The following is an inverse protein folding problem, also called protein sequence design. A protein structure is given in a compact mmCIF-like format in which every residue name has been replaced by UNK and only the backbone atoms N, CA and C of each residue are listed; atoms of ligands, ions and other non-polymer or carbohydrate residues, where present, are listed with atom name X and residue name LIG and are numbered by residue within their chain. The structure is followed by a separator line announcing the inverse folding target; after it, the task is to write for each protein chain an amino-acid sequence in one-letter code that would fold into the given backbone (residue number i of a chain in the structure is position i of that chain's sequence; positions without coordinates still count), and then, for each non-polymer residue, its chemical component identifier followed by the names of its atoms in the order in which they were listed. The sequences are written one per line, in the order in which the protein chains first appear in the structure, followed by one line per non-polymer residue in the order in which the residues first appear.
data_IF_808986224669
#
_entry.id   IF_808986224669
#
_cell.length_a   1.000
_cell.length_b   1.000
_cell.length_c   1.000
_cell.angle_alpha   90.00
_cell.angle_beta   90.00
_cell.angle_gamma   90.00
#
_symmetry.space_group_name_H-M   'P 1'
#
loop_
_entity.id
_entity.type
_entity.pdbx_description
1 polymer ?
#
# COMPACT_ATOMS: atom_id res chain seq x y z
N UNK A 1 -43.23 -25.98 52.54
CA UNK A 1 -41.73 -26.40 51.65
C UNK A 1 -41.60 -26.44 50.17
N UNK A 2 -41.78 -25.17 50.21
CA UNK A 2 -41.85 -24.81 48.65
C UNK A 2 -40.40 -24.33 47.62
N UNK A 3 -39.77 -25.18 46.72
CA UNK A 3 -38.44 -24.77 45.93
C UNK A 3 -38.66 -24.23 45.16
N UNK A 4 -37.71 -22.98 45.26
CA UNK A 4 -37.90 -22.21 43.69
C UNK A 4 -37.26 -22.16 42.92
N UNK A 5 -37.06 -22.61 42.23
CA UNK A 5 -36.29 -23.00 40.48
C UNK A 5 -36.10 -21.80 39.98
N UNK A 6 -34.58 -21.08 39.89
CA UNK A 6 -34.46 -20.08 39.35
C UNK A 6 -33.98 -20.84 37.75
N UNK A 7 -34.61 -20.38 36.82
CA UNK A 7 -33.70 -20.28 35.86
C UNK A 7 -33.24 -19.31 34.92
N UNK A 8 -31.96 -19.30 34.47
CA UNK A 8 -30.89 -18.29 34.23
C UNK A 8 -31.24 -18.58 32.74
N UNK A 9 -31.46 -17.66 32.06
CA UNK A 9 -31.46 -17.44 30.21
C UNK A 9 -30.31 -17.04 30.06
N UNK A 10 -28.92 -17.59 29.51
CA UNK A 10 -28.15 -17.17 29.00
C UNK A 10 -28.24 -16.57 27.52
N UNK A 11 -28.26 -15.30 27.47
CA UNK A 11 -28.63 -14.83 25.70
C UNK A 11 -27.05 -14.68 25.41
N UNK A 12 -27.35 -15.64 24.61
CA UNK A 12 -25.72 -15.48 23.65
C UNK A 12 -25.77 -14.36 22.80
N UNK A 13 -24.67 -13.44 23.19
CA UNK A 13 -25.26 -11.77 21.99
C UNK A 13 -24.20 -12.76 21.35
N UNK A 14 -24.79 -12.93 19.97
CA UNK A 14 -23.96 -13.80 18.62
C UNK A 14 -23.16 -11.97 18.47
N UNK A 15 -21.43 -12.11 18.51
CA UNK A 15 -21.12 -11.16 17.89
C UNK A 15 -20.97 -10.74 16.60
N UNK A 16 -22.10 -9.84 15.84
CA UNK A 16 -22.38 -9.85 14.42
C UNK A 16 -20.91 -9.17 13.81
N UNK A 17 -20.04 -10.21 12.76
CA UNK A 17 -18.86 -10.09 12.25
C UNK A 17 -19.22 -8.68 11.33
N UNK A 18 -19.07 -7.23 11.50
CA UNK A 18 -19.28 -6.32 10.37
C UNK A 18 -18.56 -6.67 9.33
N UNK A 19 -18.83 -7.00 8.35
CA UNK A 19 -18.93 -6.94 7.09
C UNK A 19 -17.64 -5.53 6.01
N UNK A 20 -16.95 -6.51 6.00
CA UNK A 20 -15.99 -4.96 5.01
C UNK A 20 -16.67 -4.39 4.72
N UNK A 21 -16.97 -2.94 4.46
CA UNK A 21 -17.52 -2.03 3.33
C UNK A 21 -17.04 -1.71 2.28
N UNK A 22 -17.72 -2.04 1.18
CA UNK A 22 -16.80 -2.15 0.45
C UNK A 22 -16.66 -0.36 -0.68
N UNK A 23 -15.27 -0.55 -0.58
CA UNK A 23 -14.82 1.11 -1.39
C UNK A 23 -14.81 1.16 -2.43
N UNK A 24 -15.28 2.09 -3.38
CA UNK A 24 -15.18 2.88 -5.24
C UNK A 24 -14.43 3.71 -4.75
N UNK A 25 -13.21 3.94 -5.28
CA UNK A 25 -12.60 4.99 -5.67
C UNK A 25 -13.50 5.71 -7.34
N UNK A 26 -13.19 7.76 -7.21
CA UNK A 26 -13.41 8.38 -8.02
C UNK A 26 -12.19 8.22 -8.51
N UNK A 27 -12.04 8.23 -9.91
CA UNK A 27 -10.64 7.84 -10.67
C UNK A 27 -10.65 9.86 -11.47
N UNK A 28 -11.75 10.18 -11.71
CA UNK A 28 -12.17 11.33 -12.47
C UNK A 28 -13.61 11.95 -12.57
N UNK A 29 -13.80 12.72 -12.67
CA UNK A 29 -15.11 13.47 -12.81
C UNK A 29 -14.95 13.89 -13.84
N UNK A 30 -15.31 13.33 -15.21
CA UNK A 30 -15.41 14.19 -16.21
C UNK A 30 -15.81 15.24 -17.06
N UNK A 31 -17.69 15.44 -16.73
CA UNK A 31 -18.04 16.26 -16.95
C UNK A 31 -19.05 16.69 -15.33
N UNK A 32 -19.35 17.92 -15.36
CA UNK A 32 -20.31 18.22 -14.56
C UNK A 32 -19.61 18.82 -13.10
N UNK A 33 -20.24 19.08 -12.08
CA UNK A 33 -19.75 18.47 -10.27
C UNK A 33 -20.84 17.60 -9.57
N UNK A 34 -20.02 17.06 -8.38
CA UNK A 34 -20.64 16.03 -8.12
C UNK A 34 -20.35 16.43 -6.62
N UNK A 35 -21.60 16.58 -5.49
CA UNK A 35 -21.14 16.14 -4.16
C UNK A 35 -21.39 14.90 -3.78
N UNK A 36 -20.88 15.07 -2.32
CA UNK A 36 -21.59 13.59 -1.72
C UNK A 36 -21.52 13.73 0.12
N UNK A 37 -22.38 13.15 0.21
CA UNK A 37 -22.38 13.52 1.82
C UNK A 37 -22.34 11.69 2.37
N UNK A 38 -21.74 11.57 3.46
CA UNK A 38 -21.80 10.52 4.38
C UNK A 38 -22.93 10.35 5.43
N UNK A 39 -23.34 9.32 5.83
CA UNK A 39 -24.86 9.42 6.53
C UNK A 39 -24.56 10.14 8.01
N UNK A 40 -25.22 11.01 8.77
CA UNK A 40 -24.70 11.70 9.87
C UNK A 40 -24.06 13.25 9.60
N UNK A 41 -23.51 13.14 7.97
CA UNK A 41 -22.91 14.69 7.91
C UNK A 41 -23.91 15.60 8.00
N UNK A 42 -23.47 16.79 7.81
CA UNK A 42 -24.37 17.97 8.14
C UNK A 42 -24.21 18.36 6.61
N UNK A 43 -23.04 18.71 5.98
CA UNK A 43 -23.18 19.16 4.44
C UNK A 43 -22.38 18.13 3.53
N UNK A 44 -23.09 18.09 2.13
CA UNK A 44 -22.42 17.08 1.46
C UNK A 44 -21.27 18.36 1.29
N UNK A 45 -20.12 17.35 0.19
CA UNK A 45 -18.65 18.07 0.05
C UNK A 45 -18.33 17.54 -1.18
N UNK A 46 -17.68 18.22 -1.87
CA UNK A 46 -17.43 18.38 -3.15
C UNK A 46 -16.53 17.01 -3.56
N UNK A 47 -16.81 16.15 -4.81
CA UNK A 47 -16.31 14.93 -4.70
C UNK A 47 -15.14 14.87 -6.01
N UNK A 48 -14.02 14.69 -5.20
CA UNK A 48 -12.56 15.01 -5.86
C UNK A 48 -12.25 13.78 -6.32
N UNK A 49 -11.40 13.47 -7.06
CA UNK A 49 -10.39 12.25 -7.81
C UNK A 49 -9.71 12.01 -6.60
N UNK A 50 -9.74 10.67 -6.71
CA UNK A 50 -9.16 10.16 -5.51
C UNK A 50 -9.92 9.80 -4.01
N UNK A 51 -10.89 10.18 -4.61
CA UNK A 51 -11.76 10.37 -3.01
C UNK A 51 -12.70 8.66 -3.17
N UNK A 52 -12.14 8.13 -1.90
CA UNK A 52 -13.16 6.46 -1.71
C UNK A 52 -14.46 6.61 -0.91
N UNK A 53 -15.54 6.41 -2.23
CA UNK A 53 -17.00 6.41 -1.75
C UNK A 53 -17.49 5.15 -1.21
N UNK A 54 -18.17 5.48 -0.29
CA UNK A 54 -18.93 3.82 0.11
C UNK A 54 -19.96 3.69 -0.22
N UNK A 55 -20.97 2.22 0.08
CA UNK A 55 -22.07 1.97 -0.60
C UNK A 55 -22.95 2.78 0.25
N UNK A 56 -22.71 3.51 1.24
CA UNK A 56 -23.56 3.75 1.89
C UNK A 56 -23.65 5.66 1.84
N UNK A 57 -22.17 6.07 0.60
CA UNK A 57 -22.58 8.11 0.58
C UNK A 57 -23.63 7.90 -0.19
N UNK A 58 -24.33 8.94 -0.05
CA UNK A 58 -25.30 10.12 -1.13
C UNK A 58 -24.71 10.60 -1.95
N UNK A 59 -25.09 10.60 -3.39
CA UNK A 59 -24.63 11.26 -4.09
C UNK A 59 -25.45 12.68 -4.61
N UNK A 60 -25.11 13.45 -5.12
CA UNK A 60 -25.49 14.79 -5.50
C UNK A 60 -24.64 15.10 -6.91
N UNK A 61 -25.21 14.60 -7.95
CA UNK A 61 -24.95 15.12 -8.94
C UNK A 61 -25.04 16.34 -9.76
N UNK A 62 -24.60 16.90 -10.24
CA UNK A 62 -25.18 17.54 -10.93
C UNK A 62 -25.15 17.89 -12.73
N UNK A 63 -25.98 17.33 -13.58
CA UNK A 63 -25.31 16.95 -14.74
C UNK A 63 -24.21 16.63 -15.20
N UNK A 64 -23.66 15.25 -14.68
CA UNK A 64 -22.35 14.95 -14.82
C UNK A 64 -22.23 13.55 -14.84
N UNK A 65 -20.66 13.54 -15.15
CA UNK A 65 -20.21 12.11 -15.72
C UNK A 65 -19.04 11.95 -14.94
N UNK A 66 -19.02 10.39 -14.43
CA UNK A 66 -17.92 10.10 -13.38
C UNK A 66 -17.48 8.74 -14.10
N UNK A 67 -16.17 8.97 -14.07
CA UNK A 67 -15.40 7.06 -14.11
C UNK A 67 -14.48 7.28 -12.57
N UNK A 68 -14.72 6.09 -12.30
CA UNK A 68 -15.02 5.18 -11.28
C UNK A 68 -14.26 3.91 -11.19
N UNK A 69 -13.13 3.30 -10.21
CA UNK A 69 -12.65 2.05 -10.28
C UNK A 69 -13.21 1.73 -9.22
N UNK A 70 -14.12 0.23 -9.64
CA UNK A 70 -15.21 -0.52 -9.03
C UNK A 70 -14.17 -1.44 -7.58
N UNK A 71 -14.99 -1.91 -6.73
CA UNK A 71 -14.31 -2.73 -5.90
C UNK A 71 -13.64 -3.93 -6.17
N UNK A 72 -14.39 -4.60 -7.48
CA UNK A 72 -13.42 -5.56 -7.94
C UNK A 72 -12.18 -4.79 -9.30
N UNK A 73 -12.28 -4.24 -9.21
CA UNK A 73 -10.85 -3.28 -9.70
C UNK A 73 -10.99 -2.78 -11.48
N UNK A 74 -12.18 -3.30 -11.64
CA UNK A 74 -13.07 -2.95 -13.15
C UNK A 74 -13.53 -1.29 -12.97
N UNK A 75 -12.90 -0.76 -14.57
CA UNK A 75 -13.79 0.59 -14.32
C UNK A 75 -14.37 0.91 -14.74
N UNK A 76 -15.41 2.05 -14.77
CA UNK A 76 -17.25 2.27 -14.93
C UNK A 76 -17.28 3.89 -15.21
N UNK A 77 -17.78 3.71 -16.60
CA UNK A 77 -18.69 5.41 -16.48
C UNK A 77 -19.82 5.35 -15.94
N UNK A 78 -20.36 6.64 -15.13
CA UNK A 78 -21.39 6.80 -14.59
C UNK A 78 -21.70 8.11 -15.81
N UNK A 79 -23.18 7.67 -16.16
CA UNK A 79 -23.77 8.88 -17.36
C UNK A 79 -24.86 9.19 -16.14
N UNK A 80 -24.84 10.63 -16.53
CA UNK A 80 -26.04 11.73 -15.83
C UNK A 80 -27.51 11.15 -15.65
N UNK A 81 -27.60 9.92 -16.20
CA UNK A 81 -28.60 9.07 -16.64
C UNK A 81 -28.95 8.04 -15.17
N UNK A 82 -27.59 7.79 -14.92
CA UNK A 82 -27.10 6.72 -14.68
C UNK A 82 -26.76 7.27 -12.54
N UNK A 83 -26.63 8.41 -12.67
CA UNK A 83 -26.15 9.21 -11.30
C UNK A 83 -27.59 9.42 -10.43
N UNK A 84 -27.94 8.95 -9.34
CA UNK A 84 -29.68 9.77 -8.68
C UNK A 84 -29.14 10.65 -7.72
N UNK A 85 -29.76 11.81 -7.44
CA UNK A 85 -29.75 11.88 -6.32
C UNK A 85 -30.19 11.51 -4.94
N UNK A 86 -29.40 11.19 -3.68
CA UNK A 86 -29.45 10.82 -2.25
C UNK A 86 -29.53 8.98 -2.99
N UNK A 87 -28.60 8.89 -3.83
CA UNK A 87 -28.41 7.20 -3.56
C UNK A 87 -26.75 6.69 -4.08
N UNK A 88 -26.49 5.75 -3.64
CA UNK A 88 -25.39 5.29 -3.65
C UNK A 88 -24.70 4.93 -4.77
N UNK A 89 -23.49 4.82 -4.78
CA UNK A 89 -23.20 4.65 -6.06
C UNK A 89 -23.13 3.03 -6.33
N UNK A 90 -23.27 2.22 -6.89
CA UNK A 90 -23.69 1.48 -7.11
C UNK A 90 -22.85 0.42 -8.72
N UNK A 91 -21.75 -0.62 -8.53
CA UNK A 91 -20.67 -1.07 -9.26
C UNK A 91 -21.39 -2.27 -9.64
N UNK A 92 -21.79 -2.99 -10.81
CA UNK A 92 -21.97 -4.40 -11.09
C UNK A 92 -21.45 -5.23 -10.18
N UNK A 93 -22.22 -5.93 -9.87
CA UNK A 93 -21.69 -7.04 -8.48
C UNK A 93 -21.03 -7.99 -9.04
N UNK A 94 -20.03 -7.89 -8.30
CA UNK A 94 -18.73 -9.24 -7.82
C UNK A 94 -17.65 -9.15 -6.94
N UNK A 95 -17.24 -10.39 -6.82
CA UNK A 95 -16.88 -9.94 -5.66
C UNK A 95 -15.74 -9.04 -5.36
N UNK A 96 -15.55 -8.21 -4.16
CA UNK A 96 -14.90 -7.44 -3.88
C UNK A 96 -13.57 -7.67 -3.62
N UNK A 97 -12.52 -6.60 -3.96
CA UNK A 97 -10.84 -6.17 -3.62
C UNK A 97 -10.33 -5.03 -3.50
N UNK A 98 -11.43 -4.20 -3.49
CA UNK A 98 -11.26 -3.09 -2.90
C UNK A 98 -11.59 -2.73 -1.41
N UNK A 99 -11.21 -2.56 0.12
CA UNK A 99 -11.05 -2.74 1.25
C UNK A 99 -11.39 -0.68 1.32
N UNK A 100 -11.95 -0.36 2.08
CA UNK A 100 -11.92 0.75 3.01
C UNK A 100 -10.77 0.91 3.55
N UNK A 101 -9.88 1.85 2.86
CA UNK A 101 -8.97 2.43 4.31
C UNK A 101 -9.43 2.33 5.72
N UNK A 102 -9.20 1.88 6.87
CA UNK A 102 -9.83 1.71 8.17
C UNK A 102 -9.64 3.40 8.66
N UNK A 103 -11.15 3.80 9.15
CA UNK A 103 -10.77 5.32 9.40
C UNK A 103 -10.22 4.97 10.58
N UNK A 104 -8.54 5.85 10.95
CA UNK A 104 -7.99 6.69 11.93
C UNK A 104 -6.48 6.55 11.25
N UNK A 105 -6.06 7.49 11.53
CA UNK A 105 -4.51 7.62 11.62
C UNK A 105 -4.26 8.03 13.13
N UNK A 106 -3.70 7.44 13.70
CA UNK A 106 -2.95 7.22 14.73
C UNK A 106 -1.59 8.47 14.70
N UNK A 107 -1.52 9.37 15.53
CA UNK A 107 -0.34 10.44 15.40
C UNK A 107 1.05 8.82 16.04
N UNK A 108 2.25 8.65 14.76
CA UNK A 108 3.14 7.42 15.00
C UNK A 108 4.10 8.32 14.17
N UNK A 109 5.05 9.01 14.56
CA UNK A 109 6.56 8.73 15.18
C UNK A 109 7.55 8.31 14.44
N UNK A 110 8.14 8.89 14.09
CA UNK A 110 9.56 8.87 13.19
C UNK A 110 9.92 7.42 13.21
N UNK A 111 10.94 7.63 11.62
CA UNK A 111 11.59 6.40 10.94
C UNK A 111 13.18 6.64 10.84
N UNK A 112 13.94 7.75 11.44
CA UNK A 112 14.97 7.89 11.08
C UNK A 112 15.43 7.70 12.31
N UNK A 113 16.06 6.80 13.00
CA UNK A 113 16.80 6.69 14.17
C UNK A 113 18.08 7.21 14.50
N UNK A 114 18.88 7.17 13.45
CA UNK A 114 20.23 7.51 12.86
C UNK A 114 20.35 7.60 11.07
N UNK A 115 20.82 8.85 10.63
CA UNK A 115 20.88 9.12 9.47
C UNK A 115 22.78 8.59 8.77
N UNK A 116 22.81 8.36 10.18
CA UNK A 116 25.02 7.55 9.62
C UNK A 116 24.55 5.79 10.02
N UNK A 117 23.27 5.69 9.96
CA UNK A 117 22.99 3.65 9.66
C UNK A 117 22.10 3.80 8.24
N UNK A 118 22.88 2.59 8.05
CA UNK A 118 22.11 1.56 6.64
C UNK A 118 20.58 1.54 6.89
N UNK A 119 19.33 1.83 6.39
CA UNK A 119 18.45 1.29 6.58
C UNK A 119 17.29 1.45 5.57
N UNK A 120 17.47 -0.19 5.01
CA UNK A 120 16.48 -0.98 4.06
C UNK A 120 15.33 0.02 3.59
N UNK A 121 15.19 0.60 2.55
CA UNK A 121 13.70 1.28 2.01
C UNK A 121 12.90 0.62 1.67
N UNK A 122 13.37 -0.06 0.62
CA UNK A 122 12.49 -1.06 -0.19
C UNK A 122 13.03 -2.76 -0.44
N UNK A 123 12.60 -3.73 -0.34
CA UNK A 123 11.28 -3.84 -0.22
C UNK A 123 11.24 -3.98 1.74
N UNK A 124 10.04 -4.10 2.24
CA UNK A 124 10.26 -4.05 3.91
C UNK A 124 8.53 -3.97 4.08
N UNK A 125 7.95 -5.24 4.66
CA UNK A 125 6.61 -5.50 5.10
C UNK A 125 5.21 -5.26 4.02
N UNK A 126 6.19 -5.91 3.19
CA UNK A 126 5.53 -5.57 1.87
C UNK A 126 5.45 -7.31 0.89
N UNK A 127 4.37 -7.77 0.25
CA UNK A 127 4.89 -8.20 -1.01
C UNK A 127 5.69 -7.63 -2.46
N UNK A 128 6.08 -8.96 -2.90
CA UNK A 128 6.59 -8.55 -4.79
C UNK A 128 5.64 -9.38 -5.62
N UNK A 129 5.39 -9.03 -6.79
CA UNK A 129 5.03 -9.63 -7.84
C UNK A 129 6.33 -10.30 -8.79
N UNK A 130 7.63 -9.58 -8.63
CA UNK A 130 8.66 -9.60 -9.32
C UNK A 130 9.32 -10.85 -8.47
N UNK A 131 9.79 -12.01 -8.75
CA UNK A 131 11.45 -12.65 -8.43
C UNK A 131 12.72 -12.27 -8.41
N UNK A 132 12.37 -10.95 -9.22
CA UNK A 132 13.81 -10.11 -9.05
C UNK A 132 14.08 -9.19 -8.28
N UNK A 133 14.58 -9.45 -7.05
CA UNK A 133 14.34 -8.52 -5.43
C UNK A 133 15.53 -7.07 -6.20
N UNK A 134 14.50 -6.47 -6.04
CA UNK A 134 15.50 -4.85 -5.62
C UNK A 134 15.49 -4.09 -4.17
N UNK A 135 16.53 -4.24 -3.84
CA UNK A 135 16.80 -3.79 -2.82
C UNK A 135 16.82 -1.86 -3.03
N UNK A 136 16.37 -0.84 -2.29
CA UNK A 136 16.88 0.47 -1.97
C UNK A 136 17.22 0.46 -0.78
N UNK A 137 18.51 1.30 -0.42
CA UNK A 137 18.81 2.12 1.33
C UNK A 137 19.26 3.25 0.99
N UNK A 138 19.10 4.10 1.94
CA UNK A 138 19.78 5.28 2.07
C UNK A 138 21.42 5.03 1.86
N UNK A 139 21.49 6.08 1.04
CA UNK A 139 22.92 6.24 0.58
C UNK A 139 23.57 7.12 1.96
N UNK A 140 25.29 6.73 2.34
CA UNK A 140 25.64 6.95 3.57
C UNK A 140 26.81 7.89 3.35
N UNK A 141 27.23 8.94 3.58
CA UNK A 141 28.67 9.52 3.31
C UNK A 141 29.80 8.57 4.13
N UNK A 142 30.85 8.80 3.68
CA UNK A 142 32.25 8.25 3.90
C UNK A 142 32.05 6.98 4.23
N UNK A 143 31.54 6.25 3.36
CA UNK A 143 31.29 4.26 2.66
C UNK A 143 32.39 4.31 1.91
N UNK A 144 33.39 3.28 2.76
CA UNK A 144 34.14 2.03 1.66
C UNK A 144 33.30 1.59 1.12
N UNK A 145 32.45 0.50 1.51
CA UNK A 145 31.80 -0.86 0.40
C UNK A 145 30.47 -0.72 1.59
N UNK A 146 29.64 -1.17 0.75
CA UNK A 146 28.07 -2.26 1.57
C UNK A 146 28.47 -3.73 1.38
N UNK A 147 27.52 -4.22 2.35
CA UNK A 147 27.64 -5.66 1.88
C UNK A 147 26.01 -6.52 1.74
N UNK A 148 25.55 -6.66 1.06
CA UNK A 148 23.96 -7.02 1.39
C UNK A 148 24.04 -8.56 1.64
N UNK A 149 23.04 -8.72 2.58
CA UNK A 149 22.97 -10.27 2.75
C UNK A 149 20.82 -10.21 2.83
N UNK A 150 20.69 -11.07 1.91
CA UNK A 150 19.71 -11.63 1.97
C UNK A 150 18.91 -13.05 2.82
N UNK A 151 18.12 -13.00 3.72
CA UNK A 151 17.93 -14.06 4.70
C UNK A 151 16.51 -14.51 4.31
N UNK A 152 16.29 -16.32 3.98
CA UNK A 152 15.56 -16.57 4.29
C UNK A 152 14.83 -17.13 5.73
N UNK A 153 14.44 -16.63 6.64
CA UNK A 153 13.67 -16.24 8.20
C UNK A 153 15.46 -16.06 8.98
N UNK A 154 15.91 -17.53 8.97
CA UNK A 154 16.96 -17.26 9.86
C UNK A 154 18.19 -17.73 9.25
N UNK A 155 18.13 -18.14 7.79
CA UNK A 155 18.99 -18.80 6.93
C UNK A 155 19.77 -17.49 6.22
N UNK A 156 20.72 -17.64 5.38
CA UNK A 156 21.30 -17.12 4.74
C UNK A 156 20.82 -17.41 2.75
N UNK A 157 19.88 -16.71 2.25
CA UNK A 157 19.65 -17.02 1.60
C UNK A 157 20.68 -16.59 -0.32
N UNK A 158 21.14 -15.40 0.42
CA UNK A 158 22.34 -14.83 -0.46
C UNK A 158 23.18 -13.71 0.45
N UNK A 159 24.25 -13.96 -0.43
CA UNK A 159 25.07 -12.69 0.52
C UNK A 159 26.34 -11.71 -1.31
N UNK A 160 26.04 -10.42 -1.42
CA UNK A 160 26.50 -10.09 -2.40
C UNK A 160 27.99 -9.57 -1.59
N UNK A 161 28.91 -9.40 -2.95
CA UNK A 161 30.16 -9.22 -2.58
C UNK A 161 30.17 -8.03 -2.63
N UNK A 162 31.95 -7.47 -2.16
CA UNK A 162 32.04 -5.72 -1.59
C UNK A 162 31.25 -4.90 -2.78
N UNK A 163 30.48 -4.29 -2.66
CA UNK A 163 29.40 -2.99 -3.43
C UNK A 163 30.13 -1.72 -3.29
N UNK A 164 31.03 -1.08 -4.24
CA UNK A 164 31.72 0.73 -3.56
C UNK A 164 30.19 0.85 -4.10
N UNK A 165 30.40 2.30 -3.18
CA UNK A 165 29.44 3.42 -3.08
C UNK A 165 29.38 4.01 -5.17
N UNK A 166 30.00 3.83 -5.68
CA UNK A 166 30.15 4.28 -6.90
C UNK A 166 29.38 3.10 -7.80
N UNK A 167 29.39 2.14 -7.11
CA UNK A 167 28.19 0.97 -7.99
C UNK A 167 26.68 1.32 -8.09
N UNK A 168 26.57 1.29 -6.34
CA UNK A 168 25.27 1.33 -5.59
C UNK A 168 24.17 2.59 -5.13
N UNK A 169 25.16 4.07 -5.32
CA UNK A 169 24.53 5.04 -5.12
C UNK A 169 24.16 6.08 -5.99
N UNK A 170 23.06 6.62 -6.61
CA UNK A 170 22.81 7.63 -7.19
C UNK A 170 21.70 8.79 -6.38
N UNK A 171 22.48 9.48 -6.49
CA UNK A 171 21.93 10.80 -5.09
C UNK A 171 21.94 10.47 -3.58
N UNK A 172 20.71 10.28 -3.13
CA UNK A 172 20.89 10.06 -1.65
C UNK A 172 20.20 8.52 -1.61
N UNK A 173 19.60 7.61 -2.54
CA UNK A 173 19.37 6.47 -2.63
C UNK A 173 20.40 5.71 -2.99
N UNK A 174 21.09 4.31 -2.25
CA UNK A 174 21.62 3.33 -2.95
C UNK A 174 20.80 2.22 -3.13
N UNK A 175 21.53 1.36 -4.31
CA UNK A 175 20.36 0.49 -4.65
C UNK A 175 20.97 -0.97 -5.48
N UNK A 176 20.47 -1.81 -5.50
CA UNK A 176 21.13 -3.14 -5.63
C UNK A 176 20.11 -3.77 -6.07
N UNK A 177 20.31 -5.11 -7.82
CA UNK A 177 19.15 -5.82 -8.05
C UNK A 177 19.87 -6.86 -7.81
N UNK A 178 19.13 -8.24 -7.23
CA UNK A 178 19.84 -9.62 -7.31
C UNK A 178 19.90 -10.62 -8.44
N UNK A 179 21.38 -11.19 -8.71
CA UNK A 179 21.47 -11.69 -9.71
C UNK A 179 20.22 -12.60 -9.68
N UNK A 180 20.39 -13.04 -11.34
CA UNK A 180 19.63 -13.84 -11.84
C UNK A 180 18.95 -15.07 -11.97
N UNK A 181 20.23 -15.54 -11.55
CA UNK A 181 20.57 -17.44 -10.93
C UNK A 181 20.05 -17.40 -9.37
N UNK A 182 19.31 -16.49 -8.81
CA UNK A 182 19.00 -16.44 -7.43
C UNK A 182 17.51 -15.96 -7.25
N UNK A 183 16.07 -16.55 -8.23
CA UNK A 183 15.42 -15.83 -8.21
C UNK A 183 14.67 -16.28 -6.43
N UNK A 184 13.79 -15.11 -6.37
CA UNK A 184 13.26 -15.57 -5.14
C UNK A 184 12.20 -17.18 -4.90
N UNK A 185 11.79 -17.21 -3.90
CA UNK A 185 10.57 -18.60 -3.63
C UNK A 185 9.25 -17.90 -3.54
N UNK A 186 8.14 -18.20 -3.86
CA UNK A 186 7.07 -18.08 -3.58
C UNK A 186 6.85 -18.36 -2.04
N UNK A 187 5.54 -17.36 -1.26
CA UNK A 187 5.55 -17.33 0.00
C UNK A 187 6.72 -18.21 0.96
N UNK A 188 7.45 -17.23 0.59
CA UNK A 188 8.93 -17.58 1.80
C UNK A 188 8.91 -16.16 2.65
N UNK A 189 9.04 -16.08 3.72
CA UNK A 189 9.45 -14.88 4.51
C UNK A 189 10.78 -14.69 3.94
N UNK A 190 10.97 -13.17 3.57
CA UNK A 190 12.67 -12.50 2.95
C UNK A 190 12.83 -11.60 4.14
N UNK A 191 14.48 -11.47 4.78
CA UNK A 191 14.40 -9.98 5.51
C UNK A 191 15.81 -9.72 4.73
N UNK A 192 15.95 -8.48 4.57
CA UNK A 192 17.38 -7.58 4.26
C UNK A 192 18.38 -7.40 5.38
N UNK A 193 19.35 -7.58 5.33
CA UNK A 193 20.64 -7.17 6.07
C UNK A 193 21.87 -6.65 5.31
N UNK A 194 22.23 -5.10 5.49
CA UNK A 194 22.64 -4.60 5.25
C UNK A 194 23.79 -4.22 5.97
N UNK A 195 25.41 -4.46 6.03
CA UNK A 195 26.33 -4.27 6.51
C UNK A 195 26.97 -2.60 5.13
N UNK A 196 27.77 -1.91 6.27
CA UNK A 196 28.22 -0.50 5.46
C UNK A 196 29.68 -1.19 6.42
N UNK A 197 30.94 -0.84 5.77
CA UNK A 197 32.58 -0.43 6.34
C UNK A 197 32.61 1.28 6.22
N UNK A 198 32.64 1.67 7.01
CA UNK A 198 32.97 3.23 6.93
C UNK A 198 34.87 3.30 6.22
N UNK A 199 35.41 4.66 6.05
CA UNK A 199 36.78 4.77 5.58
C UNK A 199 37.50 4.74 7.10
N UNK A 200 37.19 4.79 7.92
CA UNK A 200 37.52 5.03 9.20
C UNK A 200 37.69 3.44 9.31
N UNK A 201 37.43 2.32 8.72
CA UNK A 201 37.33 0.48 9.21
C UNK A 201 36.58 0.42 9.72
N UNK A 202 35.43 1.17 10.61
CA UNK A 202 34.31 0.89 11.70
C UNK A 202 33.08 0.35 10.41
N UNK A 203 32.59 -0.52 11.23
CA UNK A 203 31.39 -1.61 10.37
C UNK A 203 30.21 -1.41 11.03
N UNK A 204 29.21 -1.48 10.67
CA UNK A 204 28.29 -1.89 11.25
C UNK A 204 26.94 -2.71 10.52
N UNK A 205 26.00 -2.65 11.06
CA UNK A 205 24.93 -3.32 10.40
C UNK A 205 23.28 -3.19 10.67
N UNK A 206 22.64 -3.39 9.83
CA UNK A 206 20.94 -2.97 10.02
C UNK A 206 20.68 -3.92 11.31
N UNK A 207 21.04 -4.94 11.46
CA UNK A 207 20.46 -5.81 12.45
C UNK A 207 21.66 -5.47 14.01
N UNK A 208 22.30 -4.58 14.17
CA UNK A 208 22.92 -4.63 15.01
C UNK A 208 21.89 -3.69 16.56
N UNK A 209 22.40 -3.94 17.54
CA UNK A 209 21.37 -3.87 18.72
C UNK A 209 21.05 -2.34 19.10
N UNK A 210 21.92 -1.78 18.55
CA UNK A 210 21.58 0.02 18.23
C UNK A 210 21.10 0.33 17.09
N UNK A 211 21.03 -0.16 15.81
CA UNK A 211 19.97 -0.05 14.95
C UNK A 211 18.65 -0.54 14.25
N UNK A 212 18.62 -1.85 15.08
CA UNK A 212 17.51 -2.42 14.96
C UNK A 212 16.41 -1.68 15.80
N UNK A 213 15.55 -1.75 14.93
CA UNK A 213 13.96 -0.73 15.72
C UNK A 213 13.01 -2.27 16.03
N UNK A 214 13.44 -3.18 16.13
CA UNK A 214 12.60 -4.23 16.12
C UNK A 214 11.58 -4.47 15.36
N UNK A 215 11.44 -3.39 14.22
CA UNK A 215 9.95 -3.54 13.16
C UNK A 215 10.33 -4.68 12.11
N UNK A 216 9.26 -5.50 12.09
CA UNK A 216 9.38 -6.75 11.33
C UNK A 216 9.07 -5.95 9.94
N UNK A 217 10.33 -6.59 9.59
CA UNK A 217 11.03 -5.40 7.65
C UNK A 217 10.69 -6.70 6.65
N UNK A 218 9.89 -7.76 7.34
CA UNK A 218 9.90 -9.08 6.58
C UNK A 218 8.99 -8.78 5.25
N UNK A 219 9.27 -9.15 3.76
CA UNK A 219 8.83 -8.85 2.78
C UNK A 219 8.46 -10.66 2.20
N UNK A 220 7.63 -10.96 1.20
CA UNK A 220 7.18 -12.22 0.28
C UNK A 220 7.30 -11.62 -0.96
N UNK A 221 7.66 -13.16 -1.73
CA UNK A 221 7.82 -13.04 -3.43
C UNK A 221 5.93 -13.76 -3.31
N UNK A 222 5.05 -13.28 -4.04
CA UNK A 222 3.88 -13.79 -3.68
C UNK A 222 3.44 -13.14 -5.82
N UNK A 223 3.53 -14.22 -6.57
CA UNK A 223 3.09 -14.08 -8.05
C UNK A 223 1.72 -13.72 -8.07
N UNK A 224 0.57 -12.80 -8.43
CA UNK A 224 -0.40 -12.72 -8.83
C UNK A 224 -0.88 -12.56 -9.91
N UNK A 225 -0.84 -13.62 -10.43
CA UNK A 225 -1.17 -13.40 -12.52
C UNK A 225 -3.02 -12.44 -12.59
N UNK A 226 -3.32 -12.50 -11.46
CA UNK A 226 -5.05 -12.29 -11.71
C UNK A 226 -4.85 -10.87 -11.48
N UNK A 227 -4.14 -10.27 -10.71
CA UNK A 227 -3.69 -8.39 -10.66
C UNK A 227 -3.14 -8.58 -11.53
N UNK A 228 -2.24 -9.20 -11.94
CA UNK A 228 -1.45 -8.83 -13.59
C UNK A 228 -2.56 -8.06 -14.73
N UNK A 229 -3.15 -8.97 -14.98
CA UNK A 229 -4.36 -9.07 -16.15
C UNK A 229 -5.13 -7.76 -15.45
N UNK A 230 -5.65 -7.77 -14.61
CA UNK A 230 -6.26 -6.60 -13.97
C UNK A 230 -5.79 -5.54 -14.31
N UNK A 231 -4.25 -4.91 -13.71
CA UNK A 231 -3.61 -4.35 -14.25
C UNK A 231 -3.45 -4.10 -15.35
N UNK A 232 -3.04 -5.20 -16.40
CA UNK A 232 -2.98 -5.04 -18.11
C UNK A 232 -4.65 -4.57 -18.92
N UNK A 233 -5.83 -5.04 -18.40
CA UNK A 233 -6.97 -4.40 -18.77
C UNK A 233 -7.00 -2.96 -18.70
N UNK A 234 -6.43 -2.69 -17.12
CA UNK A 234 -6.62 -1.19 -17.35
C UNK A 234 -5.74 0.05 -18.05
N UNK A 235 -4.49 -1.01 -18.17
CA UNK A 235 -4.03 0.01 -18.95
C UNK A 235 -4.34 0.30 -21.02
N UNK A 236 -5.36 -0.29 -21.18
CA UNK A 236 -6.01 -0.07 -22.41
C UNK A 236 -7.34 1.22 -22.47
N UNK A 237 -7.87 1.20 -21.34
CA UNK A 237 -9.12 2.18 -20.56
C UNK A 237 -9.02 3.14 -20.09
N UNK A 238 -7.54 3.48 -19.36
CA UNK A 238 -7.25 5.03 -18.59
C UNK A 238 -6.35 5.55 -19.32
N UNK A 239 -6.39 7.03 -19.07
CA UNK A 239 -5.06 7.84 -19.55
C UNK A 239 -3.75 7.87 -18.13
N UNK A 240 -2.85 8.05 -18.36
CA UNK A 240 -1.80 7.69 -17.54
C UNK A 240 -2.02 7.75 -15.80
N UNK A 241 -1.91 8.79 -15.85
CA UNK A 241 -2.14 9.49 -14.47
C UNK A 241 -3.12 8.65 -13.71
N UNK A 242 -4.45 8.50 -13.90
CA UNK A 242 -5.93 7.99 -13.55
C UNK A 242 -5.13 6.40 -13.42
N UNK A 243 -4.03 5.72 -14.32
CA UNK A 243 -3.88 4.49 -14.18
C UNK A 243 -3.14 4.15 -13.52
N UNK A 244 -1.89 5.10 -13.53
CA UNK A 244 -0.67 4.93 -11.48
C UNK A 244 -1.22 4.90 -10.50
N UNK A 245 -2.68 6.16 -10.17
CA UNK A 245 -3.49 6.21 -9.32
C UNK A 245 -4.54 5.00 -8.96
N UNK A 246 -4.81 4.21 -10.23
CA UNK A 246 -5.66 3.35 -9.87
C UNK A 246 -4.95 1.56 -9.93
N UNK A 247 -3.80 1.45 -10.48
CA UNK A 247 -2.93 0.51 -10.25
C UNK A 247 -2.12 0.41 -8.61
N UNK A 248 -2.10 1.80 -8.67
CA UNK A 248 -1.48 1.81 -6.67
C UNK A 248 -2.87 1.18 -5.73
N UNK A 249 -3.91 2.02 -6.55
CA UNK A 249 -4.83 1.37 -5.03
C UNK A 249 -5.46 0.00 -5.39
N UNK A 250 -5.29 -1.04 -6.92
CA UNK A 250 -4.83 -2.52 -6.89
C UNK A 250 -4.17 -2.70 -5.79
N UNK A 251 -2.90 -2.27 -5.83
CA UNK A 251 -1.31 -2.80 -5.47
C UNK A 251 -1.76 -2.40 -3.60
N UNK A 252 -2.56 -2.40 -3.43
CA UNK A 252 -3.10 -1.85 -1.56
C UNK A 252 -3.65 -2.86 -1.37
N UNK A 253 -4.46 -3.85 -1.78
CA UNK A 253 -5.32 -4.73 -1.42
C UNK A 253 -4.56 -5.93 -0.99
N UNK A 254 -5.09 -6.10 0.39
CA UNK A 254 -4.68 -7.36 1.35
C UNK A 254 -4.40 -8.44 0.59
N UNK A 255 -3.70 -9.17 0.64
CA UNK A 255 -3.35 -10.87 -0.06
C UNK A 255 -4.14 -11.91 1.19
N UNK A 256 -5.12 -11.99 0.47
CA UNK A 256 -5.39 -13.32 1.76
C UNK A 256 -4.91 -14.35 2.13
N UNK A 257 -4.11 -14.76 1.42
CA UNK A 257 -3.17 -15.93 1.75
C UNK A 257 -1.90 -15.82 2.88
N UNK A 258 -1.75 -14.17 3.24
CA UNK A 258 -0.50 -13.70 4.32
C UNK A 258 -1.32 -12.64 5.20
N UNK A 259 -0.49 -13.09 6.58
CA UNK A 259 -0.70 -11.90 8.00
C UNK A 259 0.89 -12.09 8.12
N UNK A 260 1.48 -10.89 8.85
CA UNK A 260 2.22 -10.58 9.72
C UNK A 260 1.71 -10.32 10.77
N UNK A 261 2.26 -11.14 12.13
CA UNK A 261 1.76 -10.30 13.31
C UNK A 261 0.19 -9.78 13.19
N UNK A 262 -0.42 -10.54 11.94
CA UNK A 262 -1.71 -10.14 12.63
C UNK A 262 -2.03 -9.12 11.19
N UNK A 263 -1.21 -8.45 11.07
CA UNK A 263 -1.43 -7.29 9.67
C UNK A 263 -1.49 -7.94 8.79
N UNK A 264 -2.04 -7.42 7.47
CA UNK A 264 -2.31 -7.88 6.42
C UNK A 264 -1.45 -7.17 5.71
N UNK A 265 -0.98 -8.20 4.39
CA UNK A 265 0.68 -7.59 3.83
C UNK A 265 -0.24 -7.57 2.10
N UNK A 266 0.02 -6.60 1.45
CA UNK A 266 0.15 -5.96 0.18
C UNK A 266 1.35 -5.76 -0.67
N UNK A 267 1.26 -5.29 -2.03
CA UNK A 267 2.23 -4.73 -2.55
C UNK A 267 2.13 -3.43 -2.24
N UNK A 268 2.82 -2.92 -1.24
CA UNK A 268 2.73 -1.77 -0.08
C UNK A 268 4.02 -0.94 -1.40
N UNK A 269 5.17 -1.60 -1.41
CA UNK A 269 6.03 -1.18 -2.40
C UNK A 269 6.30 -0.60 -3.44
N UNK A 270 5.35 -1.43 -4.49
CA UNK A 270 4.91 -1.19 -5.60
C UNK A 270 4.31 -0.35 -5.83
N UNK A 271 2.76 0.06 -4.64
CA UNK A 271 1.60 1.09 -5.14
C UNK A 271 2.27 2.47 -4.37
N UNK A 272 3.69 2.54 -3.64
CA UNK A 272 4.38 3.50 -3.50
C UNK A 272 5.11 4.32 -4.26
N UNK A 273 5.66 2.96 -5.24
CA UNK A 273 6.07 3.58 -6.25
C UNK A 273 5.66 4.10 -7.44
N UNK A 274 4.38 3.40 -7.89
CA UNK A 274 3.13 4.03 -8.53
C UNK A 274 2.69 5.57 -8.22
N UNK A 275 2.34 6.01 -6.74
CA UNK A 275 2.17 7.46 -6.64
C UNK A 275 2.89 8.67 -6.28
N UNK A 276 4.00 7.78 -6.17
CA UNK A 276 5.33 8.77 -6.26
C UNK A 276 5.50 9.15 -7.88
N UNK A 277 5.55 7.86 -8.40
CA UNK A 277 5.71 8.45 -9.93
C UNK A 277 4.53 9.21 -10.60
N UNK A 278 3.21 9.48 -10.23
CA UNK A 278 2.12 9.56 -10.24
C UNK A 278 2.63 11.22 -9.82
N UNK A 279 3.40 11.83 -8.85
CA UNK A 279 3.37 13.00 -7.90
C UNK A 279 4.68 13.97 -8.94
N UNK A 280 5.25 12.74 -9.62
CA UNK A 280 6.87 13.81 -9.98
C UNK A 280 6.82 13.48 -11.85
N UNK A 281 6.05 12.62 -12.51
CA UNK A 281 5.53 13.20 -13.95
C UNK A 281 4.54 14.39 -14.04
N UNK A 282 3.43 13.81 -13.14
CA UNK A 282 2.19 15.05 -13.03
C UNK A 282 1.55 15.89 -12.18
N UNK A 283 2.62 16.49 -11.78
CA UNK A 283 2.84 17.59 -11.11
C UNK A 283 1.50 18.49 -10.61
N UNK A 284 1.20 18.81 -11.63
CA UNK A 284 -0.09 19.84 -11.65
C UNK A 284 -1.23 19.09 -11.46
N UNK A 285 -1.49 17.55 -11.90
CA UNK A 285 -2.54 16.86 -12.15
C UNK A 285 -3.75 16.65 -10.60
N UNK A 286 -4.74 16.89 -10.86
CA UNK A 286 -5.48 16.98 -10.06
C UNK A 286 -5.25 15.23 -8.65
N UNK A 287 -5.00 14.28 -9.29
CA UNK A 287 -5.08 13.06 -8.18
C UNK A 287 -3.56 13.50 -7.52
N UNK A 288 -2.42 13.63 -8.56
CA UNK A 288 -1.28 13.94 -7.98
C UNK A 288 -1.57 14.97 -6.86
N UNK A 289 -1.59 16.19 -6.34
CA UNK A 289 -1.98 17.02 -5.55
C UNK A 289 -3.02 17.07 -4.81
N UNK A 290 -4.02 15.75 -5.11
CA UNK A 290 -5.12 15.35 -4.59
C UNK A 290 -4.58 15.40 -2.63
N UNK A 291 -4.90 15.60 -1.55
CA UNK A 291 -4.91 15.78 0.26
C UNK A 291 -5.29 14.36 0.20
N UNK A 292 -6.16 13.64 -0.17
CA UNK A 292 -6.04 12.30 -0.20
C UNK A 292 -5.02 11.41 -0.80
N UNK A 293 -4.19 11.55 -1.95
CA UNK A 293 -2.87 11.11 -2.44
C UNK A 293 -2.07 10.96 -1.21
N UNK A 294 -1.60 12.51 -0.48
CA UNK A 294 -0.90 12.53 0.29
C UNK A 294 -1.14 11.72 1.65
N UNK A 295 -2.58 10.98 2.13
CA UNK A 295 -2.95 10.70 3.36
C UNK A 295 -2.27 9.00 3.05
N UNK A 296 -2.60 8.88 1.87
CA UNK A 296 -2.51 7.27 1.15
C UNK A 296 -1.13 7.30 1.77
N UNK A 297 -0.38 7.64 0.69
CA UNK A 297 1.02 7.75 1.13
C UNK A 297 1.62 7.58 2.20
N UNK A 298 1.04 8.68 3.14
CA UNK A 298 1.71 8.54 4.82
C UNK A 298 1.34 7.34 5.26
N UNK A 299 0.03 6.75 4.83
CA UNK A 299 -0.58 5.34 5.08
C UNK A 299 0.52 4.81 4.95
N UNK A 300 0.82 4.38 3.73
CA UNK A 300 1.43 3.27 3.16
C UNK A 300 2.70 3.09 3.89
N UNK A 301 3.64 4.53 3.81
CA UNK A 301 5.06 4.93 4.65
C UNK A 301 4.75 4.25 5.78
N UNK A 302 3.76 4.03 6.87
CA UNK A 302 3.35 3.85 8.20
C UNK A 302 3.04 2.48 8.29
N UNK A 303 2.90 1.54 7.27
CA UNK A 303 2.53 -0.23 6.92
C UNK A 303 3.66 -0.28 6.44
N UNK A 304 5.03 0.21 6.20
CA UNK A 304 6.75 -0.18 5.78
C UNK A 304 7.49 0.22 6.38
N UNK A 305 6.90 1.01 7.86
CA UNK A 305 7.84 1.25 8.74
C UNK A 305 9.21 2.61 8.27
N UNK A 306 8.44 3.51 6.98
CA UNK A 306 9.03 4.87 6.51
C UNK A 306 9.04 5.97 7.39
N UNK A 307 7.61 5.93 8.39
CA UNK A 307 7.56 7.34 8.89
C UNK A 307 8.46 7.41 9.95
#
# INVERSE_FOLDING_TARGET
MWRRVIVFILLLIGVGYVQAQEGIVILDVVEGDIQYARLGWQSAQDLLPGTIVTTTDLMYPQDSTLLVLCSNGNTQVFFPADLRPDQPLQCPQEDSVVPVPGRRTLRVQRGAQHPTAPYVMSPRSTALRDEQLTVRWNALINVLNYTITVREANDIFWTSDLLTPQQVENENIAQWTLPEDHPLIPDIAYTIEICVTFMNTQQGCTTDPGWNTGINNAFYYVPDEALDDRIDNLSDTLQTPQLLYAQAVLLMQPIDSLSVDGMPIAYYAEAIDKLTQLQADYPDHVLATSPILSNILGELYRKVGLT
#
